data_IF_707505043518
#
_entry.id   IF_707505043518
#
_cell.length_a   1.000
_cell.length_b   1.000
_cell.length_c   1.000
_cell.angle_alpha   90.00
_cell.angle_beta   90.00
_cell.angle_gamma   90.00
#
_symmetry.space_group_name_H-M   'P 1'
#
loop_
_entity.id
_entity.type
_entity.pdbx_description
1 polymer ?
#
# COMPACT_ATOMS: atom_id res chain seq x y z
N UNK A 1 13.99 39.95 -14.16
CA UNK A 1 15.16 39.42 -14.24
C UNK A 1 14.43 37.27 -14.40
N UNK A 2 14.23 37.67 -15.67
CA UNK A 2 13.36 36.16 -16.05
C UNK A 2 14.27 35.20 -15.91
N UNK A 3 15.17 34.42 -15.13
CA UNK A 3 15.78 32.95 -15.29
C UNK A 3 15.13 32.19 -16.41
N UNK A 4 15.38 32.33 -17.26
CA UNK A 4 14.87 31.49 -18.59
C UNK A 4 16.15 30.43 -18.21
N UNK A 5 15.74 29.70 -17.47
CA UNK A 5 16.70 27.73 -17.53
C UNK A 5 16.61 27.67 -18.74
N UNK A 6 17.90 27.28 -19.10
CA UNK A 6 17.93 26.38 -20.39
C UNK A 6 17.23 25.54 -20.94
N UNK A 7 16.60 25.53 -21.85
CA UNK A 7 15.52 24.07 -22.08
C UNK A 7 16.27 23.18 -22.44
N UNK A 8 16.52 22.29 -22.21
CA UNK A 8 18.18 21.11 -22.64
C UNK A 8 17.14 20.66 -23.78
N UNK A 9 17.49 21.28 -25.21
CA UNK A 9 17.08 20.63 -26.40
C UNK A 9 16.56 19.49 -26.71
N UNK A 10 17.16 18.37 -25.52
CA UNK A 10 16.80 16.93 -25.54
C UNK A 10 15.33 16.80 -25.26
N UNK A 11 14.74 17.54 -24.66
CA UNK A 11 13.71 17.27 -23.32
C UNK A 11 12.81 17.96 -24.25
N UNK A 12 11.98 17.34 -25.22
CA UNK A 12 11.10 18.17 -26.14
C UNK A 12 9.78 17.92 -25.62
N UNK A 13 9.58 17.46 -24.57
CA UNK A 13 8.02 17.56 -23.82
C UNK A 13 8.16 18.23 -22.55
N UNK A 14 6.90 18.89 -22.03
CA UNK A 14 6.72 19.25 -20.57
C UNK A 14 6.57 17.78 -19.76
N UNK A 15 6.47 16.65 -20.23
CA UNK A 15 6.89 15.66 -19.17
C UNK A 15 7.99 14.84 -19.24
N UNK A 16 8.45 14.99 -20.37
CA UNK A 16 10.22 14.25 -20.12
C UNK A 16 11.04 15.25 -19.19
N UNK A 17 10.86 16.79 -19.03
CA UNK A 17 11.24 17.83 -18.39
C UNK A 17 10.92 17.28 -17.37
N UNK A 18 9.96 17.21 -16.44
CA UNK A 18 8.78 16.99 -15.33
C UNK A 18 9.59 15.40 -14.45
N UNK A 19 9.65 14.36 -15.46
CA UNK A 19 10.11 12.87 -15.38
C UNK A 19 11.82 13.48 -14.99
N UNK A 20 12.52 14.02 -15.95
CA UNK A 20 14.17 14.41 -15.42
C UNK A 20 14.38 14.96 -14.02
N UNK A 21 13.59 16.11 -13.70
CA UNK A 21 13.53 16.66 -12.67
C UNK A 21 13.21 15.71 -11.54
N UNK A 22 12.05 14.74 -11.21
CA UNK A 22 11.67 13.91 -9.93
C UNK A 22 13.15 13.13 -10.45
N UNK A 23 13.57 12.33 -11.25
CA UNK A 23 14.54 11.45 -11.37
C UNK A 23 15.84 12.00 -10.70
N UNK A 24 16.40 13.58 -11.08
CA UNK A 24 17.38 14.51 -10.24
C UNK A 24 16.73 14.17 -8.80
N UNK A 25 15.87 14.51 -8.24
CA UNK A 25 15.12 14.84 -7.09
C UNK A 25 15.75 12.93 -6.05
N UNK A 26 15.14 12.02 -6.56
CA UNK A 26 15.19 11.16 -6.42
C UNK A 26 16.22 10.54 -5.85
N UNK A 27 17.57 10.78 -6.73
CA UNK A 27 18.89 10.52 -6.98
C UNK A 27 19.50 11.24 -5.92
N UNK A 28 19.07 12.72 -5.44
CA UNK A 28 19.23 13.38 -4.57
C UNK A 28 19.02 13.06 -3.05
N UNK A 29 17.94 12.59 -3.03
CA UNK A 29 17.42 11.85 -1.96
C UNK A 29 17.75 10.87 -1.35
N UNK A 30 18.37 9.57 -2.59
CA UNK A 30 19.08 8.59 -1.91
C UNK A 30 20.72 9.13 -1.18
N UNK A 31 21.25 9.86 -2.09
CA UNK A 31 22.17 10.51 -1.21
C UNK A 31 22.53 11.03 0.24
N UNK A 32 21.07 12.14 0.41
CA UNK A 32 21.18 12.50 1.81
C UNK A 32 20.61 11.48 2.72
N UNK A 33 20.24 10.29 2.28
CA UNK A 33 19.74 9.81 3.50
C UNK A 33 20.79 9.08 4.27
N UNK A 34 20.38 8.97 5.81
CA UNK A 34 21.07 8.80 6.16
C UNK A 34 20.83 7.05 7.01
N UNK A 35 21.78 6.77 6.49
CA UNK A 35 21.10 4.63 6.00
C UNK A 35 21.20 4.12 7.38
N UNK A 36 21.59 4.95 8.70
CA UNK A 36 21.41 4.36 10.25
C UNK A 36 19.75 4.34 10.43
N UNK A 37 19.15 6.01 9.64
CA UNK A 37 17.84 6.05 10.41
C UNK A 37 16.89 5.21 9.36
N UNK A 38 17.17 5.18 8.10
CA UNK A 38 16.72 4.10 7.40
C UNK A 38 16.17 2.48 7.78
N UNK A 39 17.98 1.77 8.27
CA UNK A 39 17.66 0.44 8.56
C UNK A 39 17.33 1.09 9.87
N UNK A 40 17.07 1.45 11.10
CA UNK A 40 16.75 2.08 12.57
C UNK A 40 14.69 1.72 12.15
N UNK A 41 14.02 2.45 11.00
CA UNK A 41 13.03 2.91 11.08
C UNK A 41 12.25 1.21 9.94
N UNK A 42 12.92 0.69 9.44
CA UNK A 42 12.87 -0.87 8.95
C UNK A 42 12.76 -1.65 10.24
N UNK A 43 13.76 -1.81 11.14
CA UNK A 43 13.79 -2.72 12.06
C UNK A 43 12.63 -2.38 13.34
N UNK A 44 12.70 -1.49 13.25
CA UNK A 44 11.18 -0.84 14.36
C UNK A 44 9.82 -1.42 13.71
N UNK A 45 9.95 -1.01 12.20
CA UNK A 45 8.02 -1.45 12.03
C UNK A 45 8.24 -3.06 11.67
N UNK A 46 9.66 -3.15 11.32
CA UNK A 46 9.75 -5.17 11.42
C UNK A 46 9.05 -5.58 12.89
N UNK A 47 9.73 -5.10 13.99
CA UNK A 47 9.32 -5.72 15.15
C UNK A 47 7.93 -5.29 15.64
N UNK A 48 7.33 -3.59 15.13
CA UNK A 48 5.87 -3.75 15.73
C UNK A 48 5.14 -4.64 14.48
N UNK A 49 5.44 -5.12 13.46
CA UNK A 49 4.51 -5.70 12.78
C UNK A 49 4.33 -7.16 13.04
N UNK A 50 5.75 -7.91 13.79
CA UNK A 50 5.65 -9.43 14.35
C UNK A 50 4.90 -9.06 15.51
N UNK A 51 5.11 -8.15 16.54
CA UNK A 51 4.09 -7.60 18.12
C UNK A 51 2.83 -7.47 18.01
N UNK A 52 2.28 -7.15 16.86
CA UNK A 52 1.14 -6.65 16.15
C UNK A 52 0.65 -8.30 15.46
N UNK A 53 1.50 -9.20 15.29
CA UNK A 53 0.81 -10.46 14.40
C UNK A 53 0.72 -11.69 15.18
N UNK A 54 1.42 -11.28 16.27
CA UNK A 54 1.80 -12.41 17.50
C UNK A 54 0.36 -11.49 18.76
N UNK A 55 0.36 -10.75 18.46
CA UNK A 55 -0.89 -9.92 19.50
C UNK A 55 -2.23 -10.71 18.37
N UNK A 56 -2.49 -10.73 17.46
CA UNK A 56 -3.80 -11.02 16.38
C UNK A 56 -3.61 -12.60 17.09
N UNK A 57 -2.67 -13.23 16.03
CA UNK A 57 -2.60 -14.69 16.54
C UNK A 57 -2.91 -15.22 17.88
N UNK A 58 -2.75 -14.54 18.83
CA UNK A 58 -3.46 -14.96 20.26
C UNK A 58 -4.67 -14.61 20.83
N UNK A 59 -5.33 -14.16 19.67
CA UNK A 59 -7.30 -14.51 19.46
C UNK A 59 -7.44 -15.59 19.00
N UNK A 60 -6.79 -16.12 17.80
CA UNK A 60 -7.05 -17.20 17.10
C UNK A 60 -6.52 -18.27 17.97
N UNK A 61 -7.62 -19.03 18.63
CA UNK A 61 -7.30 -19.97 19.44
C UNK A 61 -6.68 -21.33 18.60
N UNK A 62 -5.79 -22.18 19.10
CA UNK A 62 -4.96 -23.29 18.72
C UNK A 62 -5.89 -24.73 18.22
N UNK A 63 -7.25 -25.03 18.75
CA UNK A 63 -7.72 -26.02 18.35
C UNK A 63 -8.72 -25.90 16.70
N UNK A 64 -8.31 -27.41 16.07
CA UNK A 64 -9.51 -27.50 15.07
C UNK A 64 -10.55 -27.02 14.91
N UNK A 65 -11.50 -26.55 13.47
CA UNK A 65 -12.83 -25.88 13.80
C UNK A 65 -14.02 -27.49 13.99
N UNK A 66 -14.43 -27.34 14.38
CA UNK A 66 -15.65 -28.46 14.43
C UNK A 66 -16.48 -28.32 12.86
N UNK A 67 -17.25 -29.34 12.79
CA UNK A 67 -17.71 -29.28 11.57
C UNK A 67 -18.52 -28.27 11.34
N UNK A 68 -19.41 -27.77 11.93
CA UNK A 68 -20.68 -27.00 12.10
C UNK A 68 -19.83 -25.54 12.19
N UNK A 69 -18.94 -25.29 13.12
CA UNK A 69 -17.94 -24.24 12.89
C UNK A 69 -17.21 -23.45 11.46
N UNK A 70 -16.94 -24.78 10.64
CA UNK A 70 -16.92 -24.56 9.09
C UNK A 70 -17.87 -24.66 8.53
N UNK A 71 -18.91 -25.29 8.23
CA UNK A 71 -20.46 -24.29 7.77
C UNK A 71 -20.64 -23.21 8.54
N UNK A 72 -20.22 -22.71 9.41
CA UNK A 72 -20.75 -20.93 9.92
C UNK A 72 -19.92 -20.59 9.54
N UNK A 73 -18.59 -20.58 9.15
CA UNK A 73 -17.42 -19.58 8.22
C UNK A 73 -17.41 -20.14 6.90
N UNK A 74 -18.40 -21.04 6.10
CA UNK A 74 -18.74 -20.60 4.67
C UNK A 74 -19.84 -19.54 4.53
N UNK A 75 -20.59 -20.12 5.95
CA UNK A 75 -22.13 -19.19 5.26
C UNK A 75 -21.70 -17.55 5.94
N UNK A 76 -21.04 -17.38 6.53
CA UNK A 76 -20.98 -15.70 7.17
C UNK A 76 -19.25 -15.33 7.25
N UNK A 77 -18.42 -16.36 6.60
CA UNK A 77 -16.97 -15.71 6.25
C UNK A 77 -16.99 -14.41 5.15
N UNK A 78 -17.69 -14.86 4.55
CA UNK A 78 -17.79 -13.76 3.12
C UNK A 78 -18.20 -12.75 3.51
N UNK A 79 -19.51 -12.48 4.22
CA UNK A 79 -19.98 -11.30 4.47
C UNK A 79 -19.06 -10.69 5.63
N UNK A 80 -18.00 -11.11 6.76
CA UNK A 80 -17.21 -10.49 7.19
C UNK A 80 -16.07 -10.02 6.58
N UNK A 81 -15.52 -11.05 5.59
CA UNK A 81 -14.39 -9.96 4.59
C UNK A 81 -15.07 -9.09 4.03
N UNK A 82 -16.78 -9.25 3.30
CA UNK A 82 -16.69 -7.97 2.79
C UNK A 82 -17.22 -6.78 3.78
N UNK A 83 -17.06 -6.80 5.10
CA UNK A 83 -17.60 -5.98 6.26
C UNK A 83 -16.55 -5.48 5.87
N UNK A 84 -15.41 -5.88 6.42
CA UNK A 84 -14.11 -5.41 7.06
C UNK A 84 -13.30 -4.74 5.25
N UNK A 85 -13.85 -5.17 4.10
CA UNK A 85 -13.71 -4.48 2.88
C UNK A 85 -14.15 -2.99 2.98
N UNK A 86 -15.40 -2.86 3.36
CA UNK A 86 -16.11 -1.64 3.19
C UNK A 86 -15.80 -0.92 4.17
N UNK A 87 -15.16 -1.45 5.71
CA UNK A 87 -14.77 -0.71 6.79
C UNK A 87 -13.72 -0.06 6.01
N UNK A 88 -12.46 -0.92 5.47
CA UNK A 88 -11.33 -0.25 4.60
C UNK A 88 -11.83 0.78 3.80
N UNK A 89 -12.80 0.64 2.92
CA UNK A 89 -13.34 1.41 2.02
C UNK A 89 -13.41 2.78 2.30
N UNK A 90 -14.43 2.98 3.64
CA UNK A 90 -15.26 3.96 4.71
C UNK A 90 -14.18 4.83 4.96
N UNK A 91 -12.89 4.42 6.18
CA UNK A 91 -12.11 4.76 5.91
C UNK A 91 -11.11 5.77 5.44
N UNK A 92 -10.83 4.67 4.22
CA UNK A 92 -9.94 5.27 2.98
C UNK A 92 -10.48 6.56 2.17
N UNK A 93 -11.88 6.30 2.19
CA UNK A 93 -12.63 7.62 1.66
C UNK A 93 -12.83 8.95 2.12
N UNK A 94 -12.69 8.57 3.58
CA UNK A 94 -13.18 9.53 4.90
C UNK A 94 -11.76 10.28 4.74
N UNK A 95 -10.57 9.56 4.70
CA UNK A 95 -9.26 10.31 5.16
C UNK A 95 -9.29 10.53 3.91
N UNK A 96 -9.08 10.32 2.71
CA UNK A 96 -9.30 10.61 1.38
C UNK A 96 -9.63 12.58 0.76
N UNK A 97 -11.22 12.41 1.73
CA UNK A 97 -12.24 13.54 1.91
C UNK A 97 -11.22 14.47 2.62
N UNK A 98 -10.64 14.02 3.11
CA UNK A 98 -9.59 15.25 4.54
C UNK A 98 -8.79 15.50 3.83
N UNK A 99 -8.18 15.70 2.86
CA UNK A 99 -6.77 16.30 1.90
C UNK A 99 -5.86 14.77 1.50
N UNK A 100 -6.33 13.68 1.63
CA UNK A 100 -5.96 12.41 2.14
C UNK A 100 -4.57 11.97 0.98
N UNK A 101 -4.57 10.51 0.68
CA UNK A 101 -3.25 9.70 0.90
C UNK A 101 -2.28 10.15 0.17
N UNK A 102 -2.72 10.90 -1.27
CA UNK A 102 -1.49 11.02 -2.01
C UNK A 102 -0.69 12.44 -1.30
N UNK A 103 0.15 12.49 -0.28
CA UNK A 103 1.11 13.50 0.36
C UNK A 103 1.82 13.99 -1.09
N UNK A 104 0.80 14.69 -1.59
CA UNK A 104 2.29 15.60 -2.71
C UNK A 104 2.78 16.86 -2.06
N UNK A 105 4.09 16.40 -2.38
CA UNK A 105 4.67 17.74 -2.04
C UNK A 105 4.42 19.19 -2.31
N UNK A 106 4.65 20.09 -0.68
CA UNK A 106 4.47 21.24 -1.36
C UNK A 106 4.80 21.89 -2.50
N UNK A 107 5.97 21.90 -2.91
CA UNK A 107 6.81 22.01 -4.38
C UNK A 107 5.73 21.92 -5.29
N UNK A 108 5.15 20.36 -5.49
CA UNK A 108 4.87 19.43 -6.64
C UNK A 108 2.90 20.54 -6.77
N UNK A 109 2.69 20.44 -5.40
CA UNK A 109 0.83 21.09 -5.62
C UNK A 109 1.06 22.51 -5.82
N UNK A 110 2.46 23.96 -5.70
CA UNK A 110 2.98 24.74 -6.05
C UNK A 110 3.66 24.99 -7.38
N UNK A 111 4.28 23.74 -8.39
CA UNK A 111 5.01 24.28 -9.20
C UNK A 111 4.67 23.31 -10.33
N UNK A 112 4.08 22.30 -9.83
CA UNK A 112 3.61 21.00 -10.75
C UNK A 112 1.60 21.21 -11.46
N UNK A 113 1.06 21.64 -10.41
CA UNK A 113 -0.55 21.86 -10.54
C UNK A 113 -0.72 23.10 -11.35
N UNK A 114 -0.02 24.32 -11.31
CA UNK A 114 0.42 25.25 -12.13
C UNK A 114 1.14 25.43 -13.28
N UNK A 115 1.48 24.28 -13.61
CA UNK A 115 2.34 24.35 -15.23
C UNK A 115 1.52 23.53 -16.18
N UNK A 116 1.69 23.86 -17.39
CA UNK A 116 1.09 23.61 -18.46
C UNK A 116 1.14 21.97 -18.64
N UNK A 117 0.53 20.79 -17.78
CA UNK A 117 0.95 19.97 -18.04
C UNK A 117 -1.09 19.23 -17.21
N UNK A 118 -1.18 18.31 -18.31
CA UNK A 118 -2.94 17.44 -17.53
C UNK A 118 -1.72 17.49 -16.34
N UNK A 119 -3.22 18.29 -15.39
CA UNK A 119 -3.33 17.16 -13.89
C UNK A 119 -3.16 15.70 -13.94
N UNK A 120 -3.98 14.99 -14.94
CA UNK A 120 -4.18 13.61 -14.33
C UNK A 120 -3.14 12.95 -15.11
N UNK A 121 -1.99 13.04 -15.80
CA UNK A 121 -0.85 12.66 -16.05
C UNK A 121 0.22 12.95 -15.19
N UNK A 122 -0.02 14.02 -14.43
CA UNK A 122 0.75 13.98 -13.11
C UNK A 122 1.34 13.28 -12.55
N UNK A 123 -0.07 13.27 -12.02
CA UNK A 123 -0.62 12.23 -10.61
C UNK A 123 -0.39 11.05 -10.79
N UNK A 124 -0.69 10.21 -12.19
CA UNK A 124 -0.63 8.97 -12.34
C UNK A 124 0.56 8.20 -11.55
N UNK A 125 1.89 8.75 -11.30
CA UNK A 125 2.68 8.24 -10.64
C UNK A 125 2.76 7.91 -9.07
N UNK A 126 2.13 9.25 -8.96
CA UNK A 126 2.14 9.25 -6.98
C UNK A 126 1.07 8.18 -6.67
N UNK A 127 -0.18 7.99 -7.32
CA UNK A 127 -1.28 7.14 -7.42
C UNK A 127 -0.96 5.68 -7.57
N UNK A 128 0.22 5.88 -8.90
CA UNK A 128 0.36 3.85 -8.78
C UNK A 128 1.74 3.46 -7.33
N UNK A 129 1.91 4.48 -7.06
CA UNK A 129 3.09 3.77 -5.97
C UNK A 129 2.66 3.86 -4.89
N UNK A 130 1.73 4.72 -4.74
CA UNK A 130 0.42 4.01 -3.68
C UNK A 130 -0.60 2.79 -3.92
N UNK A 131 -0.79 2.74 -4.87
CA UNK A 131 -1.43 1.44 -4.81
C UNK A 131 -1.16 0.68 -4.89
N UNK A 132 0.14 -0.23 -5.52
CA UNK A 132 1.24 -0.56 -5.50
C UNK A 132 1.62 -1.12 -3.81
N UNK A 133 1.70 -0.05 -2.89
CA UNK A 133 2.17 -0.07 -1.42
C UNK A 133 1.24 -0.87 -0.90
N UNK A 134 -0.28 -0.21 -0.99
CA UNK A 134 -1.49 -0.56 -0.61
C UNK A 134 -1.69 -2.11 -0.85
N UNK A 135 -1.32 -2.77 -2.27
CA UNK A 135 -1.96 -3.85 -3.09
C UNK A 135 -0.69 -4.88 -2.25
N UNK A 136 0.30 -4.72 -1.96
CA UNK A 136 1.59 -5.38 -1.37
C UNK A 136 1.11 -5.57 -0.06
N UNK A 137 0.83 -4.59 0.71
CA UNK A 137 0.51 -4.79 2.30
C UNK A 137 -0.63 -5.15 2.34
N UNK A 138 -1.85 -5.26 1.74
CA UNK A 138 -2.49 -5.99 1.58
C UNK A 138 -2.43 -7.34 1.11
N UNK A 139 -1.35 -8.09 0.51
CA UNK A 139 -1.27 -9.21 0.12
C UNK A 139 -0.78 -9.68 1.51
N UNK A 140 0.34 -9.14 1.86
CA UNK A 140 1.15 -9.73 2.98
C UNK A 140 0.47 -10.27 4.19
N UNK A 141 -0.90 -9.30 4.48
CA UNK A 141 -1.51 -9.24 5.81
C UNK A 141 -2.77 -10.72 5.27
N UNK A 142 -3.47 -10.41 3.99
CA UNK A 142 -3.70 -11.39 3.67
C UNK A 142 -3.68 -13.17 4.14
N UNK A 143 -2.09 -12.80 3.33
CA UNK A 143 -0.98 -14.32 3.55
C UNK A 143 -0.84 -14.84 4.64
N UNK A 144 -0.98 -13.86 5.70
CA UNK A 144 -0.38 -14.37 7.38
C UNK A 144 -1.92 -14.53 7.35
N UNK A 145 -3.33 -14.11 7.20
CA UNK A 145 -4.26 -14.81 7.59
C UNK A 145 -4.69 -15.88 7.15
N UNK A 146 -3.85 -16.41 5.93
CA UNK A 146 -4.02 -17.72 5.11
C UNK A 146 -3.47 -18.61 6.40
N UNK A 147 -2.22 -18.23 6.13
CA UNK A 147 -1.09 -19.23 7.32
C UNK A 147 -1.66 -19.37 8.71
N UNK A 148 -2.56 -18.53 8.95
CA UNK A 148 -3.28 -18.64 10.94
C UNK A 148 -4.63 -19.93 10.16
N UNK A 149 -4.84 -19.59 8.88
CA UNK A 149 -6.22 -20.48 8.52
C UNK A 149 -5.61 -21.97 8.24
N UNK A 150 -4.04 -22.50 8.06
CA UNK A 150 -4.08 -23.46 7.98
C UNK A 150 -4.09 -24.41 9.03
N UNK A 151 -3.48 -23.82 10.44
CA UNK A 151 -3.41 -24.13 11.82
C UNK A 151 -4.83 -24.55 12.24
N UNK A 152 -6.06 -24.00 11.80
CA UNK A 152 -7.50 -24.38 12.32
C UNK A 152 -7.89 -25.27 11.36
N UNK A 153 -7.30 -25.22 9.49
CA UNK A 153 -8.37 -26.05 8.60
C UNK A 153 -7.34 -26.98 7.88
N UNK A 154 -7.99 -27.88 7.84
CA UNK A 154 -7.11 -29.24 6.93
C UNK A 154 -7.23 -28.56 5.64
N UNK A 155 -6.24 -28.75 4.53
CA UNK A 155 -5.57 -28.61 3.48
C UNK A 155 -4.05 -28.20 3.04
N UNK A 156 -3.91 -27.89 1.71
CA UNK A 156 -2.94 -27.52 1.37
C UNK A 156 -2.04 -25.86 1.79
N UNK A 157 -0.99 -25.87 2.68
CA UNK A 157 -0.78 -25.10 2.85
C UNK A 157 -0.63 -23.56 2.15
N UNK A 158 -0.41 -24.03 1.24
CA UNK A 158 0.31 -22.84 -0.23
C UNK A 158 -0.92 -22.27 -0.90
N UNK A 159 -2.15 -23.23 -0.57
CA UNK A 159 -3.65 -22.82 -1.27
C UNK A 159 -4.37 -22.02 -0.65
N UNK A 160 -4.15 -21.83 1.44
CA UNK A 160 -4.42 -21.02 1.92
C UNK A 160 -3.96 -19.41 2.29
N UNK A 161 -2.05 -19.64 2.12
CA UNK A 161 -1.72 -18.38 1.76
C UNK A 161 -1.92 -17.59 0.45
N UNK A 162 -1.85 -18.30 -0.45
CA UNK A 162 -2.21 -17.88 -1.81
C UNK A 162 -3.27 -17.01 -1.58
N UNK A 163 -4.56 -18.03 -1.19
CA UNK A 163 -5.94 -17.37 -1.60
C UNK A 163 -6.40 -15.94 -0.69
N UNK A 164 -5.82 -15.89 0.46
CA UNK A 164 -5.60 -15.20 1.60
C UNK A 164 -4.81 -13.85 0.74
N UNK A 165 -3.68 -14.02 0.17
CA UNK A 165 -2.51 -13.40 -0.35
C UNK A 165 -3.53 -12.32 -1.51
N UNK A 166 -4.12 -12.95 -2.29
CA UNK A 166 -5.08 -12.57 -3.46
C UNK A 166 -6.19 -11.91 -2.83
N UNK A 167 -7.20 -12.21 -1.97
CA UNK A 167 -7.77 -11.64 -1.28
C UNK A 167 -7.59 -10.40 -0.67
N UNK A 168 -5.98 -10.08 0.30
CA UNK A 168 -5.86 -9.17 1.07
C UNK A 168 -5.51 -8.17 -0.34
N UNK A 169 -4.89 -8.44 -1.10
CA UNK A 169 -4.37 -8.02 -2.35
C UNK A 169 -5.84 -7.28 -3.45
N UNK A 170 -6.63 -7.54 -3.42
CA UNK A 170 -7.65 -7.07 -4.17
C UNK A 170 -8.68 -6.44 -3.38
N UNK A 171 -9.09 -6.71 -2.26
CA UNK A 171 -9.47 -5.59 -1.13
C UNK A 171 -8.65 -4.30 -0.87
N UNK A 172 -7.66 -4.31 -1.15
CA UNK A 172 -6.41 -3.18 -1.58
C UNK A 172 -6.45 -2.28 -2.39
N UNK A 173 -6.77 -3.20 -3.43
CA UNK A 173 -7.32 -2.43 -4.66
C UNK A 173 -8.81 -1.47 -4.88
N UNK A 174 -9.36 -2.07 -3.86
CA UNK A 174 -10.74 -1.58 -4.25
C UNK A 174 -10.66 -0.08 -3.95
#
# INVERSE_FOLDING_TARGET
MTTTFPADPALETPMQALNAMRRARRRKRIEEVDWLDAMYRVYVTAIVGIVVVLFISSFVGDNELTAAEISDVRTHGPAAIGLLAALALAGGLRSGARGGPLALEPAEVRYVLLAPVERARALHSPVLKQLRFGIFVGAVVGAIAGQLAVRRMHGAPLAWVATGATAGALVAAL
#
